data_IF_087806574081
#
_entry.id   IF_087806574081
#
_cell.length_a   1.000
_cell.length_b   1.000
_cell.length_c   1.000
_cell.angle_alpha   90.00
_cell.angle_beta   90.00
_cell.angle_gamma   90.00
#
_symmetry.space_group_name_H-M   'P 1'
#
loop_
_entity.id
_entity.type
_entity.pdbx_description
1 polymer ?
#
# COMPACT_ATOMS: atom_id res chain seq x y z
N UNK A 1 3.28 -16.15 -11.86
CA UNK A 1 2.65 -17.11 -11.57
C UNK A 1 0.69 -16.78 -11.81
N UNK A 2 -0.13 -17.28 -12.40
CA UNK A 2 -1.48 -17.35 -11.67
C UNK A 2 -2.35 -18.13 -12.21
N UNK A 3 -2.69 -18.70 -10.83
CA UNK A 3 -3.66 -19.64 -10.80
C UNK A 3 -4.97 -19.87 -10.18
N UNK A 4 -5.89 -19.93 -11.14
CA UNK A 4 -7.76 -19.95 -11.41
C UNK A 4 -8.57 -21.11 -10.60
N UNK A 5 -8.72 -21.16 -9.75
CA UNK A 5 -9.70 -22.36 -9.47
C UNK A 5 -11.17 -21.75 -9.61
N UNK A 6 -11.83 -22.67 -9.85
CA UNK A 6 -13.39 -22.03 -9.86
C UNK A 6 -14.10 -23.60 -9.55
N UNK A 7 -15.11 -22.76 -8.43
CA UNK A 7 -15.94 -23.78 -7.49
C UNK A 7 -17.06 -23.10 -7.49
N UNK A 8 -18.08 -23.88 -6.73
CA UNK A 8 -19.27 -23.90 -6.71
C UNK A 8 -19.43 -24.42 -4.59
N UNK A 9 -20.46 -22.69 -4.25
CA UNK A 9 -20.35 -23.11 -3.20
C UNK A 9 -21.25 -24.34 -2.28
N UNK A 10 -21.39 -25.33 -1.55
CA UNK A 10 -22.09 -26.03 -1.19
C UNK A 10 -23.72 -25.71 -0.81
N UNK A 11 -23.44 -24.39 -0.46
CA UNK A 11 -25.33 -24.20 -0.11
C UNK A 11 -25.91 -23.32 -1.16
N UNK A 12 -25.10 -23.14 -2.46
CA UNK A 12 -25.67 -22.56 -3.76
C UNK A 12 -24.65 -23.57 -5.29
N UNK A 13 -25.22 -24.00 -5.69
CA UNK A 13 -24.29 -24.82 -6.37
C UNK A 13 -24.83 -23.99 -8.02
N UNK A 14 -25.60 -22.80 -8.13
CA UNK A 14 -25.85 -22.34 -9.93
C UNK A 14 -24.52 -20.94 -9.39
N UNK A 15 -24.14 -20.50 -8.11
CA UNK A 15 -23.21 -19.49 -8.40
C UNK A 15 -22.00 -20.00 -8.18
N UNK A 16 -20.93 -19.62 -9.32
CA UNK A 16 -19.68 -19.73 -9.42
C UNK A 16 -18.56 -18.93 -8.79
N UNK A 17 -18.03 -19.38 -7.96
CA UNK A 17 -16.80 -18.77 -7.17
C UNK A 17 -15.60 -18.86 -7.91
N UNK A 18 -14.32 -17.82 -7.93
CA UNK A 18 -13.46 -17.86 -8.33
C UNK A 18 -12.44 -17.84 -7.13
N UNK A 19 -11.60 -18.35 -6.95
CA UNK A 19 -9.47 -18.10 -6.13
C UNK A 19 -9.22 -18.11 -7.02
N UNK A 20 -8.18 -16.66 -7.12
CA UNK A 20 -7.08 -16.75 -7.37
C UNK A 20 -5.95 -16.26 -6.68
N UNK A 21 -5.22 -17.42 -7.03
CA UNK A 21 -3.50 -17.41 -6.29
C UNK A 21 -2.58 -16.51 -7.33
N UNK A 22 -1.83 -15.31 -7.12
CA UNK A 22 -0.70 -14.97 -7.59
C UNK A 22 0.19 -15.36 -6.94
N UNK A 23 0.98 -16.00 -7.67
CA UNK A 23 2.64 -16.22 -7.14
C UNK A 23 3.80 -15.28 -8.17
N UNK A 24 4.66 -14.41 -6.89
CA UNK A 24 5.79 -13.54 -7.51
C UNK A 24 7.00 -14.41 -8.02
N UNK A 25 7.21 -14.42 -9.34
CA UNK A 25 8.31 -15.35 -9.58
C UNK A 25 9.17 -14.47 -10.43
N UNK A 26 9.72 -13.26 -10.14
CA UNK A 26 10.18 -12.29 -10.18
C UNK A 26 11.57 -11.70 -9.10
N UNK A 27 10.84 -11.60 -7.73
CA UNK A 27 11.80 -11.05 -6.84
C UNK A 27 11.81 -12.38 -5.70
N UNK A 28 13.14 -13.00 -5.74
CA UNK A 28 13.49 -14.57 -5.07
C UNK A 28 14.38 -13.95 -3.88
N UNK A 29 14.84 -13.35 -3.54
CA UNK A 29 15.90 -12.79 -2.74
C UNK A 29 15.25 -11.59 -1.87
N UNK A 30 14.88 -12.14 -0.51
CA UNK A 30 14.68 -10.54 0.55
C UNK A 30 15.60 -9.94 0.91
N UNK A 31 15.60 -8.64 0.79
CA UNK A 31 16.80 -7.66 1.47
C UNK A 31 17.17 -7.63 2.90
N UNK A 32 15.90 -8.23 3.83
CA UNK A 32 15.99 -8.01 5.54
C UNK A 32 15.78 -9.52 6.02
N UNK A 33 15.76 -10.76 5.16
CA UNK A 33 15.17 -11.95 5.21
C UNK A 33 14.00 -12.33 5.79
N UNK A 34 13.57 -13.94 5.80
CA UNK A 34 12.44 -14.19 5.27
C UNK A 34 12.09 -14.32 7.12
N UNK A 35 10.80 -14.33 8.05
CA UNK A 35 10.80 -14.78 9.17
C UNK A 35 9.31 -15.45 9.01
N UNK A 36 9.36 -16.44 10.34
CA UNK A 36 7.96 -16.65 10.42
C UNK A 36 7.20 -16.05 11.33
N UNK A 37 5.52 -15.98 10.88
CA UNK A 37 4.54 -15.61 11.83
C UNK A 37 3.72 -15.68 12.29
N UNK A 38 3.26 -16.03 13.79
CA UNK A 38 1.95 -17.08 14.02
C UNK A 38 1.02 -16.25 13.30
N UNK A 39 0.03 -17.09 12.55
CA UNK A 39 -1.14 -17.13 12.04
C UNK A 39 -1.90 -17.82 12.64
N UNK A 40 -3.40 -17.02 13.39
CA UNK A 40 -4.88 -18.02 14.04
C UNK A 40 -5.63 -17.04 13.24
N UNK A 41 -6.25 -18.36 12.83
CA UNK A 41 -7.99 -17.84 12.43
C UNK A 41 -8.91 -18.38 13.38
N UNK A 42 -9.88 -17.59 13.90
CA UNK A 42 -10.91 -18.41 14.85
C UNK A 42 -12.48 -17.95 14.18
N UNK A 43 -12.98 -18.54 13.76
CA UNK A 43 -14.23 -18.04 13.36
C UNK A 43 -15.39 -18.94 13.05
N UNK A 44 -16.73 -18.82 13.29
CA UNK A 44 -17.83 -19.78 13.63
C UNK A 44 -17.60 -21.29 12.85
N UNK A 45 -16.78 -21.50 11.78
CA UNK A 45 -17.28 -22.62 10.68
C UNK A 45 -15.60 -23.32 10.70
N UNK A 46 -14.61 -22.52 11.24
CA UNK A 46 -13.21 -23.06 11.08
C UNK A 46 -12.15 -22.60 12.22
N UNK A 47 -11.54 -23.17 12.75
CA UNK A 47 -10.24 -22.72 13.63
C UNK A 47 -9.28 -23.60 13.01
N UNK A 48 -8.13 -22.79 12.76
CA UNK A 48 -6.74 -22.87 12.67
C UNK A 48 -5.63 -21.91 12.77
N UNK A 49 -4.15 -22.42 13.13
CA UNK A 49 -3.16 -22.03 13.46
C UNK A 49 -1.88 -22.26 12.69
N UNK A 50 -1.03 -21.39 12.22
CA UNK A 50 -0.26 -21.92 11.54
C UNK A 50 0.95 -20.56 11.82
N UNK A 51 2.31 -21.04 11.28
CA UNK A 51 3.16 -20.51 11.01
C UNK A 51 3.38 -20.16 9.49
N UNK A 52 3.03 -18.54 9.61
CA UNK A 52 3.11 -18.22 7.96
C UNK A 52 4.60 -17.54 7.89
N UNK A 53 5.77 -17.67 6.74
CA UNK A 53 6.53 -17.62 5.85
C UNK A 53 6.26 -15.48 5.39
N UNK A 54 6.82 -14.18 5.97
CA UNK A 54 6.48 -13.21 5.42
C UNK A 54 7.91 -12.44 5.37
N UNK A 55 7.92 -11.29 4.92
CA UNK A 55 9.38 -10.52 4.42
C UNK A 55 9.34 -9.95 6.52
N UNK A 56 9.97 -9.20 6.74
CA UNK A 56 9.71 -8.00 8.04
C UNK A 56 8.81 -7.10 7.06
N UNK A 57 8.32 -6.57 8.49
CA UNK A 57 7.70 -5.40 7.69
C UNK A 57 8.53 -3.78 6.83
N UNK A 58 9.20 -3.83 7.66
CA UNK A 58 9.74 -2.86 6.58
C UNK A 58 10.22 -3.12 4.78
N UNK A 59 9.92 -4.41 4.89
CA UNK A 59 10.49 -4.96 3.49
C UNK A 59 8.86 -5.13 2.77
N UNK A 60 7.87 -6.21 3.27
CA UNK A 60 7.27 -5.82 3.23
C UNK A 60 5.73 -4.50 2.90
N UNK A 61 6.47 -3.37 3.57
CA UNK A 61 5.65 -2.25 3.31
C UNK A 61 6.21 -1.56 2.25
N UNK A 62 7.85 -1.16 2.07
CA UNK A 62 8.55 -0.80 1.33
C UNK A 62 8.16 -0.94 -0.01
N UNK A 63 7.91 -3.03 -0.44
CA UNK A 63 7.30 -3.18 -1.57
C UNK A 63 5.77 -2.37 -1.64
N UNK A 64 5.25 -2.36 -0.74
CA UNK A 64 3.88 -1.35 -1.10
C UNK A 64 4.09 -0.16 -1.31
N UNK A 65 4.80 0.55 -0.96
CA UNK A 65 4.94 2.30 -1.29
C UNK A 65 5.42 1.74 -2.67
N UNK A 66 6.58 1.60 -3.11
CA UNK A 66 6.25 0.64 -4.66
C UNK A 66 5.26 1.10 -4.95
N UNK A 67 4.33 0.04 -4.55
CA UNK A 67 3.17 -0.31 -5.60
C UNK A 67 2.42 0.97 -5.35
N UNK A 68 2.14 1.74 -4.88
CA UNK A 68 1.42 2.77 -4.39
C UNK A 68 1.93 3.67 -5.23
N UNK A 69 3.23 4.26 -5.84
CA UNK A 69 3.65 5.29 -6.09
C UNK A 69 3.62 5.03 -8.06
N UNK A 70 3.83 3.57 -8.11
CA UNK A 70 3.58 2.64 -9.71
C UNK A 70 2.42 3.08 -10.06
N UNK A 71 1.50 2.88 -9.57
CA UNK A 71 -0.32 2.22 -9.87
C UNK A 71 -0.97 3.49 -9.72
N UNK A 72 -1.81 3.27 -10.48
CA UNK A 72 -3.19 4.67 -9.94
C UNK A 72 -4.17 3.99 -8.94
N UNK A 73 -4.10 2.96 -8.52
CA UNK A 73 -4.70 2.42 -7.21
C UNK A 73 -4.36 2.85 -5.73
N UNK A 74 -5.31 3.59 -4.98
CA UNK A 74 -4.77 3.88 -3.87
C UNK A 74 -4.95 2.87 -2.34
N UNK A 75 -5.27 1.76 -2.84
CA UNK A 75 -5.72 0.55 -1.79
C UNK A 75 -4.58 0.52 -1.21
N UNK A 76 -2.97 0.57 -1.73
CA UNK A 76 -1.46 0.59 -0.58
C UNK A 76 -2.04 2.05 0.18
N UNK A 77 -2.12 3.07 0.15
CA UNK A 77 -2.12 3.94 1.01
C UNK A 77 -2.88 3.76 2.48
N UNK A 78 -3.95 2.60 2.54
CA UNK A 78 -4.87 2.57 3.48
C UNK A 78 -3.95 1.54 4.34
N UNK A 79 -3.04 0.48 3.42
CA UNK A 79 -2.27 -0.57 3.90
C UNK A 79 -1.27 0.57 4.80
N UNK A 80 -0.27 1.20 4.44
CA UNK A 80 0.89 2.01 4.78
C UNK A 80 0.43 2.49 5.85
N UNK A 81 -0.56 3.43 5.96
CA UNK A 81 -1.27 4.21 7.21
C UNK A 81 -1.33 3.17 8.17
N UNK A 82 -2.14 2.07 7.90
CA UNK A 82 -2.51 0.97 9.42
C UNK A 82 -1.70 -0.01 9.63
N UNK A 83 -0.19 0.55 8.54
CA UNK A 83 0.81 -0.34 8.86
C UNK A 83 2.06 0.61 10.00
N UNK A 84 1.69 1.76 9.41
CA UNK A 84 2.65 2.93 10.37
C UNK A 84 2.24 3.29 12.00
N UNK A 85 0.68 2.89 12.01
CA UNK A 85 -0.04 3.20 13.45
C UNK A 85 -0.16 2.08 14.11
N UNK A 86 0.20 0.87 13.15
CA UNK A 86 0.39 -0.55 14.26
C UNK A 86 1.32 -1.16 14.14
N UNK A 87 2.24 -0.85 13.23
CA UNK A 87 3.59 -1.19 14.04
C UNK A 87 4.79 -0.92 13.96
N UNK A 88 5.57 -1.53 14.56
CA UNK A 88 6.85 -0.24 15.17
C UNK A 88 7.56 -0.46 13.90
N UNK A 89 7.58 0.38 12.80
CA UNK A 89 8.39 0.11 12.20
C UNK A 89 9.08 0.98 11.78
N UNK A 90 10.55 1.21 11.44
CA UNK A 90 11.74 1.83 10.87
C UNK A 90 11.67 2.69 9.55
N UNK A 91 11.29 3.84 9.34
CA UNK A 91 10.98 4.30 8.02
C UNK A 91 12.21 4.51 6.81
N UNK A 92 13.68 4.43 8.02
CA UNK A 92 14.28 4.96 7.17
C UNK A 92 14.73 3.08 6.57
N UNK A 93 14.85 2.18 7.42
CA UNK A 93 15.32 1.43 6.48
C UNK A 93 13.51 0.91 5.22
N UNK A 94 12.58 0.92 5.98
CA UNK A 94 11.31 1.08 4.68
C UNK A 94 12.08 1.81 3.43
N UNK A 95 12.49 2.71 3.69
CA UNK A 95 12.69 3.67 2.56
C UNK A 95 13.80 2.79 1.66
N UNK A 96 14.68 2.33 2.53
CA UNK A 96 16.03 1.69 1.69
C UNK A 96 15.10 0.48 1.17
N UNK A 97 14.85 -0.25 1.45
CA UNK A 97 13.93 -1.26 0.70
C UNK A 97 13.32 -0.65 -0.34
N UNK A 98 12.45 0.40 -0.22
CA UNK A 98 11.92 0.90 -1.10
C UNK A 98 12.66 1.11 -2.27
N UNK A 99 13.81 2.24 -2.11
CA UNK A 99 14.68 1.98 -2.96
C UNK A 99 15.55 0.96 -3.57
N UNK A 100 15.87 0.27 -3.08
CA UNK A 100 16.59 -1.54 -3.16
C UNK A 100 15.78 -2.15 -4.44
N UNK A 101 14.03 -2.10 -4.16
CA UNK A 101 13.07 -2.53 -5.28
C UNK A 101 12.33 -2.14 -6.78
N UNK A 102 13.10 -0.50 -6.28
CA UNK A 102 13.06 0.54 -7.29
C UNK A 102 14.27 0.12 -8.14
N UNK A 103 15.33 -0.25 -7.94
CA UNK A 103 16.67 -0.25 -8.64
C UNK A 103 16.60 -1.40 -9.75
N UNK A 104 16.39 -2.72 -8.59
CA UNK A 104 15.93 -3.96 -9.13
C UNK A 104 15.05 -4.05 -10.60
N UNK A 105 14.21 -3.44 -10.28
CA UNK A 105 13.31 -2.87 -11.44
C UNK A 105 13.65 -2.17 -12.66
N UNK A 106 14.75 -1.61 -12.28
CA UNK A 106 15.33 -0.63 -13.50
C UNK A 106 14.26 0.67 -13.85
N UNK A 107 13.39 0.93 -12.72
CA UNK A 107 13.16 2.12 -12.65
C UNK A 107 13.10 2.92 -11.63
N UNK A 108 14.25 3.85 -11.31
CA UNK A 108 14.53 4.86 -10.08
C UNK A 108 13.79 5.91 -10.18
N UNK A 109 12.85 6.14 -9.16
CA UNK A 109 11.99 7.03 -8.83
C UNK A 109 12.70 8.06 -7.50
N UNK A 110 13.10 9.60 -8.10
CA UNK A 110 13.86 10.53 -7.35
C UNK A 110 12.54 10.92 -6.16
N UNK A 111 13.03 11.14 -5.04
CA UNK A 111 11.99 12.50 -4.80
C UNK A 111 10.69 13.16 -5.20
N UNK A 112 11.47 14.11 -6.08
CA UNK A 112 10.92 15.06 -6.69
C UNK A 112 9.15 14.42 -7.51
N UNK A 113 9.62 12.64 -8.70
CA UNK A 113 8.84 12.64 -8.88
C UNK A 113 7.94 11.31 -7.66
N UNK A 114 8.52 10.98 -6.55
CA UNK A 114 7.70 10.71 -5.94
C UNK A 114 6.50 11.19 -5.54
N UNK A 115 6.53 12.67 -5.02
CA UNK A 115 6.05 13.72 -4.63
C UNK A 115 4.76 14.02 -5.42
N UNK A 116 5.14 13.96 -6.78
CA UNK A 116 4.09 14.60 -8.02
C UNK A 116 3.54 13.66 -7.83
N UNK A 117 3.82 12.39 -8.39
CA UNK A 117 2.85 10.94 -7.88
C UNK A 117 1.84 10.95 -6.69
N UNK A 118 2.66 10.82 -5.72
CA UNK A 118 1.25 10.89 -4.68
C UNK A 118 0.61 12.15 -4.46
N UNK A 119 1.02 13.50 -4.99
CA UNK A 119 -0.14 14.22 -5.38
C UNK A 119 -1.10 14.38 -6.52
N UNK A 120 -0.82 13.51 -7.43
CA UNK A 120 -1.61 13.27 -8.90
C UNK A 120 -3.02 12.56 -7.98
N UNK A 121 -2.64 11.56 -6.77
CA UNK A 121 -3.59 11.18 -6.35
C UNK A 121 -4.33 11.53 -5.65
N UNK A 122 -4.52 12.82 -5.81
CA UNK A 122 -5.76 13.88 -5.41
C UNK A 122 -6.65 14.37 -6.02
N UNK A 123 -6.36 14.05 -7.63
CA UNK A 123 -6.82 14.14 -8.88
C UNK A 123 -8.13 13.37 -8.50
N UNK A 124 -8.09 12.34 -8.50
CA UNK A 124 -9.44 11.16 -7.76
C UNK A 124 -9.59 10.91 -6.24
N UNK A 125 -10.90 10.41 -6.20
CA UNK A 125 -11.41 10.21 -5.04
C UNK A 125 -9.98 9.47 -4.30
N UNK A 126 -10.11 9.27 -3.14
CA UNK A 126 -9.02 8.27 -2.27
C UNK A 126 -9.77 6.86 -1.71
N UNK A 127 -10.89 7.23 -1.29
CA UNK A 127 -11.41 6.15 -0.85
C UNK A 127 -12.45 5.10 -2.17
N UNK A 128 -12.59 5.82 -3.54
CA UNK A 128 -13.22 4.77 -4.80
C UNK A 128 -12.46 3.19 -4.57
N UNK A 129 -11.58 3.14 -4.17
CA UNK A 129 -10.08 1.88 -4.54
C UNK A 129 -10.32 0.80 -3.26
N UNK A 130 -10.66 1.56 -2.34
CA UNK A 130 -10.41 0.89 -0.92
C UNK A 130 -11.34 0.92 -0.19
N UNK A 131 -12.58 1.20 -0.26
CA UNK A 131 -13.85 1.13 0.69
C UNK A 131 -14.73 -0.22 0.18
N UNK A 132 -14.57 -0.81 -0.71
CA UNK A 132 -15.09 -1.83 -1.43
C UNK A 132 -14.50 -3.00 -0.95
N UNK A 133 -12.91 -2.94 -0.88
CA UNK A 133 -12.41 -4.16 -0.24
C UNK A 133 -12.36 -4.19 1.52
N UNK A 134 -13.11 -2.95 2.23
CA UNK A 134 -13.47 -3.32 3.88
C UNK A 134 -14.00 -3.82 4.02
N UNK A 135 -13.92 -4.73 5.41
CA UNK A 135 -14.88 -5.46 5.84
C UNK A 135 -15.95 -4.35 6.27
N UNK A 136 -17.41 -4.30 6.52
CA UNK A 136 -18.43 -3.44 6.70
C UNK A 136 -18.79 -2.71 8.27
N UNK A 137 -17.76 -3.32 9.27
CA UNK A 137 -17.88 -2.52 10.41
C UNK A 137 -16.18 -1.89 10.19
N UNK A 138 -15.24 -1.50 9.57
CA UNK A 138 -14.10 -0.77 9.22
C UNK A 138 -15.35 0.20 8.01
N UNK A 139 -14.96 1.55 8.86
CA UNK A 139 -15.03 2.64 7.88
C UNK A 139 -14.25 3.45 7.89
N UNK A 140 -13.63 3.82 6.28
CA UNK A 140 -13.12 4.60 5.60
C UNK A 140 -13.63 6.04 5.07
N UNK A 141 -13.57 6.93 5.22
CA UNK A 141 -14.31 8.13 4.57
C UNK A 141 -13.08 9.05 4.07
N UNK A 142 -13.70 10.32 3.04
CA UNK A 142 -12.68 10.85 2.69
C UNK A 142 -11.49 11.38 4.09
N UNK A 143 -11.91 12.20 4.67
CA UNK A 143 -11.01 12.66 6.29
C UNK A 143 -10.17 11.70 6.51
N UNK A 144 -10.88 10.19 6.72
CA UNK A 144 -9.91 9.44 7.14
C UNK A 144 -8.45 9.02 5.52
N UNK A 145 -8.96 9.19 4.72
CA UNK A 145 -8.20 9.27 3.47
C UNK A 145 -7.04 10.09 3.44
N UNK A 146 -7.58 11.50 3.89
CA UNK A 146 -6.53 12.62 3.54
C UNK A 146 -5.87 12.56 5.18
N UNK A 147 -6.06 12.26 6.04
CA UNK A 147 -5.48 11.60 7.13
C UNK A 147 -4.43 10.16 6.93
N UNK A 148 -4.19 9.76 6.26
CA UNK A 148 -3.32 8.76 5.64
C UNK A 148 -2.81 9.52 4.71
N UNK A 149 -3.34 10.02 4.02
CA UNK A 149 -2.22 10.69 2.64
C UNK A 149 -1.12 11.45 3.54
N UNK A 150 -1.72 12.33 4.29
CA UNK A 150 -0.74 13.14 5.09
C UNK A 150 0.27 12.24 6.05
N UNK A 151 -0.35 11.43 6.92
CA UNK A 151 0.90 10.36 7.52
C UNK A 151 1.60 9.61 6.58
N UNK A 152 1.52 9.22 5.53
CA UNK A 152 1.90 8.72 4.23
C UNK A 152 3.50 9.60 3.65
N UNK A 153 2.98 10.13 3.73
CA UNK A 153 3.75 11.73 2.60
C UNK A 153 4.58 12.18 4.04
N UNK A 154 4.36 12.46 5.15
CA UNK A 154 4.85 13.11 6.37
C UNK A 154 6.20 12.05 6.70
N UNK A 155 5.75 10.98 6.82
CA UNK A 155 6.34 9.55 7.32
C UNK A 155 7.59 9.05 6.18
N UNK A 156 7.15 8.92 5.06
CA UNK A 156 7.32 8.29 4.20
C UNK A 156 8.28 9.19 3.14
N UNK A 157 7.34 10.00 2.28
CA UNK A 157 7.50 10.49 0.94
C UNK A 157 8.65 11.20 1.40
N UNK A 158 8.45 12.34 2.08
CA UNK A 158 9.60 13.01 2.60
C UNK A 158 10.46 12.92 3.06
N UNK A 159 10.73 11.68 2.97
CA UNK A 159 12.41 10.92 4.03
C UNK A 159 12.67 10.66 3.05
N UNK A 160 12.23 10.41 1.20
CA UNK A 160 13.06 9.80 0.41
C UNK A 160 14.25 11.01 -0.08
N UNK A 161 15.58 10.71 0.18
CA UNK A 161 16.29 11.27 -0.54
C UNK A 161 16.42 11.89 -1.92
N UNK A 162 17.16 13.07 -2.00
CA UNK A 162 16.89 13.83 -3.23
C UNK A 162 16.07 15.22 -3.14
N UNK A 163 16.15 16.14 -4.11
CA UNK A 163 15.31 17.37 -3.69
C UNK A 163 14.02 17.49 -3.96
N UNK A 164 13.08 17.75 -3.17
CA UNK A 164 11.48 18.00 -3.43
C UNK A 164 10.75 18.52 -4.62
N UNK A 165 10.09 18.06 -5.11
CA UNK A 165 9.30 18.60 -6.45
C UNK A 165 8.86 20.17 -5.96
N UNK A 166 9.19 20.80 -7.31
CA UNK A 166 9.32 22.32 -7.00
C UNK A 166 7.69 23.14 -6.48
N UNK A 167 6.90 22.41 -7.05
CA UNK A 167 5.56 22.64 -6.36
C UNK A 167 5.22 22.24 -5.25
N UNK A 168 5.56 21.08 -4.48
CA UNK A 168 5.14 20.54 -3.54
C UNK A 168 4.98 21.48 -2.24
N UNK A 169 5.59 22.46 -1.72
CA UNK A 169 5.61 23.67 -0.83
C UNK A 169 4.56 24.10 -0.73
N UNK A 170 3.97 24.72 -2.39
CA UNK A 170 2.72 25.35 -2.64
C UNK A 170 1.32 24.35 -2.54
N UNK A 171 1.42 23.17 -3.23
CA UNK A 171 0.05 22.24 -2.99
C UNK A 171 0.37 21.82 -1.73
N UNK A 172 1.28 21.55 -0.90
CA UNK A 172 0.90 21.45 0.71
C UNK A 172 0.37 22.41 1.41
N UNK A 173 0.55 23.98 1.19
CA UNK A 173 -0.02 25.17 1.56
C UNK A 173 -1.48 25.34 1.20
N UNK A 174 -1.71 24.38 0.24
CA UNK A 174 -3.53 24.52 -0.81
C UNK A 174 -4.02 23.76 0.34
N UNK A 175 -3.78 22.57 0.64
CA UNK A 175 -4.09 21.26 1.14
C UNK A 175 -4.41 21.59 2.61
N UNK A 176 -3.20 22.34 3.69
CA UNK A 176 -3.39 22.94 4.87
C UNK A 176 -4.71 23.71 4.85
N UNK A 177 -4.90 24.66 3.46
CA UNK A 177 -6.00 25.48 3.74
C UNK A 177 -7.42 24.84 3.22
N UNK A 178 -7.52 23.84 3.43
CA UNK A 178 -8.73 22.66 2.72
C UNK A 178 -8.86 23.08 1.29
N UNK A 179 -8.15 23.25 0.51
CA UNK A 179 -7.95 23.62 -0.85
C UNK A 179 -7.68 22.23 -1.72
N UNK A 180 -8.32 21.49 -2.59
CA UNK A 180 -7.43 20.40 -3.32
C UNK A 180 -6.74 20.55 -4.66
N UNK A 181 -5.66 20.63 -4.70
CA UNK A 181 -4.85 21.40 -5.98
C UNK A 181 -5.27 20.92 -6.97
N UNK A 182 -4.88 21.79 -7.89
CA UNK A 182 -5.09 21.54 -9.38
C UNK A 182 -3.90 21.44 -9.92
N UNK A 183 -3.75 20.31 -9.95
CA UNK A 183 -2.27 19.98 -10.47
C UNK A 183 -1.98 19.87 -12.08
N UNK A 184 -3.44 19.76 -13.18
CA UNK A 184 -3.63 20.00 -14.38
C UNK A 184 -3.41 20.72 -15.27
N UNK A 185 -3.15 22.14 -14.37
CA UNK A 185 -3.19 23.32 -14.89
C UNK A 185 -1.47 23.99 -15.20
#
# INVERSE_FOLDING_TARGET
MHLVFKFSPEADLETMLKLKVEINTREHESLYGIRQYPFEIDCRWHQAKAEILSFEPEELFGTKLRALLQRRKNRDLFDLHEGLKQLSMDPDKLIACFVHYLALGGKPISRAVAEQRMLEKLDRSLTEDIAPLLPAYIQFNDDDAMDAFGNVWSELIARIKGDPWKLSGQVIDELRKGKIPNLLR
#
